data_IF_400731731409
#
_entry.id   IF_400731731409
#
_cell.length_a   1.000
_cell.length_b   1.000
_cell.length_c   1.000
_cell.angle_alpha   90.00
_cell.angle_beta   90.00
_cell.angle_gamma   90.00
#
_symmetry.space_group_name_H-M   'P 1'
#
loop_
_entity.id
_entity.type
_entity.pdbx_description
1 polymer ?
#
# COMPACT_ATOMS: atom_id res chain seq x y z
N UNK A 1 -23.65 -7.74 -35.51
CA UNK A 1 -22.80 -6.77 -36.09
C UNK A 1 -22.12 -5.95 -34.83
N UNK A 2 -21.31 -5.92 -34.29
CA UNK A 2 -20.89 -4.90 -33.53
C UNK A 2 -19.53 -4.45 -33.69
N UNK A 3 -20.00 -3.22 -33.65
CA UNK A 3 -18.50 -2.02 -34.51
C UNK A 3 -17.60 -2.43 -32.83
N UNK A 4 -16.25 -2.84 -33.54
CA UNK A 4 -15.03 -2.96 -32.83
C UNK A 4 -14.53 -1.33 -32.94
N UNK A 5 -14.72 -0.60 -31.64
CA UNK A 5 -14.15 0.36 -31.08
C UNK A 5 -12.51 0.02 -30.95
N UNK A 6 -12.01 0.00 -31.72
CA UNK A 6 -10.54 -0.29 -31.45
C UNK A 6 -9.67 1.85 -31.34
N UNK A 7 -10.00 2.08 -30.32
CA UNK A 7 -8.72 3.26 -30.04
C UNK A 7 -7.62 2.69 -30.19
N UNK A 8 -6.86 2.57 -31.51
CA UNK A 8 -5.85 3.01 -31.73
C UNK A 8 -4.95 4.48 -31.40
N UNK A 9 -4.40 4.74 -30.58
CA UNK A 9 -3.34 5.49 -29.67
C UNK A 9 -2.21 5.12 -30.61
N UNK A 10 -1.58 5.94 -31.14
CA UNK A 10 -0.07 5.25 -31.76
C UNK A 10 0.85 4.61 -31.20
N UNK A 11 1.00 3.40 -31.26
CA UNK A 11 1.39 2.00 -30.97
C UNK A 11 2.82 3.27 -30.95
N UNK A 12 3.32 3.37 -29.95
CA UNK A 12 5.19 3.38 -29.74
C UNK A 12 5.89 2.38 -29.81
N UNK A 13 6.61 2.09 -30.93
CA UNK A 13 6.89 0.38 -31.73
C UNK A 13 7.79 0.22 -30.23
N UNK A 14 8.00 -1.44 -30.29
CA UNK A 14 9.08 -1.60 -29.26
C UNK A 14 10.19 -1.33 -29.40
N UNK A 15 10.50 -0.32 -29.24
CA UNK A 15 11.95 -0.59 -28.35
C UNK A 15 12.78 -1.51 -28.17
N UNK A 16 14.09 -1.99 -28.26
CA UNK A 16 14.43 -3.57 -28.06
C UNK A 16 14.61 -3.28 -26.49
N UNK A 17 14.83 -3.38 -25.62
CA UNK A 17 15.25 -3.45 -24.02
C UNK A 17 17.11 -3.48 -24.55
N UNK A 18 17.37 -2.30 -23.95
CA UNK A 18 18.86 -2.16 -24.19
C UNK A 18 19.66 -1.76 -22.56
N UNK A 19 20.46 -2.74 -22.20
CA UNK A 19 21.05 -2.19 -21.60
C UNK A 19 22.20 -0.83 -21.37
N UNK A 20 22.37 -0.42 -22.23
CA UNK A 20 22.84 1.10 -22.67
C UNK A 20 21.86 2.32 -21.85
N UNK A 21 20.10 1.25 -21.71
CA UNK A 21 19.83 2.83 -20.91
C UNK A 21 19.87 2.60 -19.66
N UNK A 22 20.54 1.63 -19.26
CA UNK A 22 20.32 1.53 -17.29
C UNK A 22 21.91 2.72 -17.21
N UNK A 23 21.35 3.18 -16.34
CA UNK A 23 22.13 4.51 -15.89
C UNK A 23 22.28 4.29 -14.59
N UNK A 24 23.46 5.59 -13.68
CA UNK A 24 23.32 5.26 -12.09
C UNK A 24 22.42 5.55 -11.71
N UNK A 25 21.56 7.01 -12.25
CA UNK A 25 20.30 7.88 -11.46
C UNK A 25 19.14 6.22 -11.57
N UNK A 26 18.78 5.58 -12.31
CA UNK A 26 18.45 4.81 -12.69
C UNK A 26 18.32 3.42 -11.48
N UNK A 27 19.79 3.03 -11.39
CA UNK A 27 20.73 2.34 -10.57
C UNK A 27 19.79 2.69 -9.06
N UNK A 28 20.19 3.83 -8.64
CA UNK A 28 20.22 4.91 -7.25
C UNK A 28 18.73 5.20 -7.00
N UNK A 29 17.90 5.06 -7.74
CA UNK A 29 16.48 5.67 -7.58
C UNK A 29 15.90 3.79 -7.32
N UNK A 30 16.49 2.99 -7.77
CA UNK A 30 15.96 1.24 -7.69
C UNK A 30 16.40 0.99 -6.70
N UNK A 31 17.56 0.76 -5.89
CA UNK A 31 18.40 0.83 -4.57
C UNK A 31 17.64 1.26 -3.22
N UNK A 32 17.65 2.37 -3.57
CA UNK A 32 16.60 3.28 -2.42
C UNK A 32 14.98 3.18 -2.67
N UNK A 33 14.43 2.61 -3.45
CA UNK A 33 12.91 1.98 -3.63
C UNK A 33 13.04 0.77 -2.74
N UNK A 34 14.02 0.11 -2.90
CA UNK A 34 14.63 -1.56 -2.42
C UNK A 34 14.38 -0.99 -0.79
N UNK A 35 15.54 -0.07 -0.77
CA UNK A 35 15.82 -0.11 0.77
C UNK A 35 14.35 0.50 1.73
N UNK A 36 13.68 1.22 0.82
CA UNK A 36 12.27 1.88 1.45
C UNK A 36 11.44 0.42 1.63
N UNK A 37 11.55 -0.90 0.40
CA UNK A 37 10.59 -1.72 0.70
C UNK A 37 10.84 -2.61 1.63
N UNK A 38 12.35 -2.73 2.04
CA UNK A 38 12.74 -3.82 3.09
C UNK A 38 12.70 -2.74 4.67
N UNK A 39 12.78 -1.28 4.76
CA UNK A 39 13.43 -0.86 5.90
C UNK A 39 11.82 0.20 6.35
N UNK A 40 10.95 0.12 4.91
CA UNK A 40 9.95 0.70 5.64
C UNK A 40 8.39 0.29 5.40
N UNK A 41 8.22 -1.23 4.67
CA UNK A 41 6.99 -1.47 4.29
C UNK A 41 7.34 -3.04 5.02
N UNK A 42 8.26 -4.15 4.68
CA UNK A 42 8.30 -5.20 5.41
C UNK A 42 8.49 -4.85 6.99
N UNK A 43 9.03 -3.67 7.80
CA UNK A 43 8.68 -3.44 9.35
C UNK A 43 7.02 -3.44 9.33
N UNK A 44 6.62 -2.40 8.21
CA UNK A 44 5.00 -2.47 8.87
C UNK A 44 4.25 -4.07 8.64
N UNK A 45 4.44 -4.77 7.52
CA UNK A 45 4.39 -6.26 7.50
C UNK A 45 4.39 -6.68 9.21
N UNK A 46 5.62 -6.90 8.89
CA UNK A 46 5.78 -7.39 10.67
C UNK A 46 5.16 -7.00 11.89
N UNK A 47 5.02 -5.90 11.72
CA UNK A 47 4.29 -5.49 12.96
C UNK A 47 2.46 -5.91 13.04
N UNK A 48 1.95 -5.73 11.61
CA UNK A 48 1.06 -6.46 11.50
C UNK A 48 0.68 -8.20 12.05
N UNK A 49 1.75 -8.66 11.30
CA UNK A 49 1.15 -10.13 11.47
C UNK A 49 1.88 -10.49 12.79
N UNK A 50 2.58 -9.81 13.35
CA UNK A 50 2.77 -10.29 15.02
C UNK A 50 1.06 -10.17 15.75
N UNK A 51 0.14 -9.11 15.05
CA UNK A 51 -1.36 -9.31 15.84
C UNK A 51 -1.97 -10.55 15.18
N UNK A 52 -2.17 -10.91 14.33
CA UNK A 52 -2.95 -12.28 14.31
C UNK A 52 -2.56 -13.68 14.56
N UNK A 53 -1.70 -13.56 15.65
CA UNK A 53 -1.72 -14.90 16.50
C UNK A 53 -1.54 -16.22 15.64
N UNK A 54 -1.19 -15.91 14.17
CA UNK A 54 -0.82 -17.24 13.15
C UNK A 54 0.33 -17.94 13.81
N UNK A 55 1.02 -19.16 13.24
CA UNK A 55 2.35 -19.58 13.35
C UNK A 55 3.67 -19.23 12.24
N UNK A 56 4.68 -19.36 12.46
CA UNK A 56 5.73 -19.17 11.76
C UNK A 56 5.51 -19.38 10.33
N UNK A 57 5.52 -20.56 10.28
CA UNK A 57 4.70 -21.13 8.93
C UNK A 57 3.85 -20.45 7.85
N UNK A 58 3.01 -19.70 8.61
CA UNK A 58 2.37 -18.79 8.14
C UNK A 58 2.49 -17.30 8.04
N UNK A 59 3.30 -16.52 8.44
CA UNK A 59 4.08 -15.78 8.73
C UNK A 59 5.04 -15.93 7.62
N UNK A 60 5.73 -16.78 7.40
CA UNK A 60 6.68 -17.24 6.88
C UNK A 60 6.09 -17.23 5.12
N UNK A 61 4.95 -18.13 4.68
CA UNK A 61 3.89 -18.08 3.90
C UNK A 61 4.01 -16.65 3.11
N UNK A 62 3.18 -16.00 4.37
CA UNK A 62 2.24 -14.40 3.61
C UNK A 62 3.42 -13.68 3.34
N UNK A 63 4.76 -13.82 4.18
CA UNK A 63 5.56 -13.00 3.29
C UNK A 63 6.05 -13.14 2.28
N UNK A 64 6.50 -14.67 1.78
CA UNK A 64 7.01 -14.98 0.74
C UNK A 64 5.79 -14.59 -0.38
N UNK A 65 5.02 -15.21 -0.02
CA UNK A 65 4.14 -15.11 -1.67
C UNK A 65 3.83 -13.56 -1.78
N UNK A 66 3.88 -13.05 -1.08
CA UNK A 66 3.50 -11.52 -1.24
C UNK A 66 4.17 -11.00 -1.78
N UNK A 67 6.09 -10.85 -1.42
CA UNK A 67 7.49 -10.61 -1.79
C UNK A 67 7.55 -11.57 -3.58
N UNK A 68 7.22 -12.63 -3.24
CA UNK A 68 7.38 -13.30 -4.45
C UNK A 68 6.34 -12.96 -5.89
N UNK A 69 5.09 -12.83 -5.44
CA UNK A 69 4.37 -12.22 -7.02
C UNK A 69 5.16 -11.16 -6.98
N UNK A 70 4.83 -9.94 -5.83
CA UNK A 70 5.66 -8.74 -6.54
C UNK A 70 6.53 -8.59 -7.63
N UNK A 71 8.11 -9.35 -7.50
CA UNK A 71 9.18 -9.27 -8.19
C UNK A 71 8.50 -10.37 -9.36
N UNK A 72 8.21 -10.82 -9.35
CA UNK A 72 7.24 -12.43 -10.87
C UNK A 72 6.85 -11.45 -11.52
N UNK A 73 6.00 -10.82 -11.04
CA UNK A 73 4.76 -9.72 -11.60
C UNK A 73 5.85 -8.46 -12.15
N UNK A 74 6.43 -7.31 -11.34
CA UNK A 74 6.96 -6.35 -11.74
C UNK A 74 8.15 -6.24 -12.73
N UNK A 75 8.65 -7.09 -12.72
CA UNK A 75 10.13 -7.48 -13.09
C UNK A 75 9.73 -7.68 -14.81
N UNK A 76 8.88 -8.72 -15.54
CA UNK A 76 8.65 -8.51 -16.83
C UNK A 76 7.85 -8.03 -17.12
N UNK A 77 6.77 -7.10 -16.36
CA UNK A 77 6.04 -5.88 -16.64
C UNK A 77 6.81 -4.41 -17.16
N UNK A 78 7.40 -4.39 -15.96
CA UNK A 78 8.25 -3.29 -16.43
C UNK A 78 9.33 -3.27 -17.82
N UNK A 79 9.72 -4.64 -18.16
CA UNK A 79 10.83 -4.51 -19.06
C UNK A 79 9.53 -4.78 -20.64
N UNK A 80 8.46 -5.61 -19.94
CA UNK A 80 7.85 -5.63 -21.47
C UNK A 80 7.00 -4.19 -21.91
N UNK A 81 6.50 -2.91 -20.98
CA UNK A 81 5.72 -1.84 -21.07
C UNK A 81 6.94 -1.00 -21.91
N UNK A 82 8.57 -0.91 -20.67
CA UNK A 82 9.67 -0.18 -20.99
C UNK A 82 8.98 0.63 -19.80
N UNK A 83 7.92 1.06 -18.88
CA UNK A 83 7.70 1.83 -18.13
C UNK A 83 7.75 1.51 -16.84
N UNK A 84 7.96 2.42 -15.69
CA UNK A 84 8.68 2.02 -14.25
C UNK A 84 7.32 1.62 -13.77
N UNK A 85 6.84 0.01 -13.82
CA UNK A 85 5.76 0.00 -13.31
C UNK A 85 6.02 -1.00 -12.04
N UNK A 86 5.76 -0.26 -10.98
CA UNK A 86 6.12 -1.39 -9.62
C UNK A 86 4.69 -1.58 -8.85
N UNK A 87 4.66 -2.80 -9.38
CA UNK A 87 3.36 -3.31 -8.83
C UNK A 87 3.83 -4.32 -7.40
N UNK A 88 3.27 -4.27 -6.34
CA UNK A 88 4.05 -4.84 -5.35
C UNK A 88 2.54 -4.79 -4.44
N UNK A 89 2.36 -4.80 -3.17
CA UNK A 89 1.14 -5.05 -2.12
C UNK A 89 0.50 -3.70 -1.47
N UNK A 90 -0.43 -3.67 -1.00
CA UNK A 90 -1.31 -2.39 -0.32
C UNK A 90 -1.27 -2.34 1.23
N UNK A 91 -0.08 -1.43 1.00
CA UNK A 91 0.35 -1.03 2.87
C UNK A 91 -1.40 0.21 3.19
N UNK A 92 -2.17 0.55 2.71
CA UNK A 92 -3.36 0.37 3.06
C UNK A 92 -4.24 -0.46 3.36
N UNK A 93 -4.19 -1.71 2.48
CA UNK A 93 -4.99 -2.30 2.94
C UNK A 93 -4.64 -3.65 4.13
N UNK A 94 -2.88 -3.54 4.25
CA UNK A 94 -2.28 -4.42 4.95
C UNK A 94 -2.37 -4.19 6.61
N UNK A 95 -2.71 -2.50 6.46
CA UNK A 95 -2.89 -1.81 7.79
C UNK A 95 -4.68 -2.17 8.29
N UNK A 96 -5.21 -2.11 7.65
CA UNK A 96 -6.58 -2.06 7.60
C UNK A 96 -6.83 -3.61 8.03
N UNK A 97 -6.15 -4.56 7.59
CA UNK A 97 -6.27 -6.34 8.00
C UNK A 97 -6.14 -6.32 9.48
N UNK A 98 -4.94 -5.40 9.78
CA UNK A 98 -4.39 -5.49 10.90
C UNK A 98 -5.12 -4.92 11.76
N UNK A 99 -5.70 -3.91 11.53
CA UNK A 99 -6.89 -3.44 12.33
C UNK A 99 -8.07 -4.22 12.88
N UNK A 100 -8.57 -5.45 11.84
CA UNK A 100 -9.34 -6.37 12.29
C UNK A 100 -8.83 -7.89 12.50
N UNK A 101 -7.35 -7.92 13.10
CA UNK A 101 -6.94 -8.95 14.05
C UNK A 101 -7.53 -9.19 14.80
N UNK A 102 -7.70 -10.59 14.79
CA UNK A 102 -8.45 -11.42 16.20
C UNK A 102 -10.11 -10.88 16.13
N UNK A 103 -10.89 -10.33 14.92
CA UNK A 103 -12.12 -10.29 14.15
C UNK A 103 -12.29 -11.71 13.48
N UNK A 104 -11.38 -12.24 13.03
CA UNK A 104 -11.41 -12.96 11.44
C UNK A 104 -10.09 -13.91 11.31
N UNK A 105 -10.86 -15.01 11.25
CA UNK A 105 -9.59 -16.10 11.05
C UNK A 105 -8.28 -15.79 10.01
N UNK A 106 -7.61 -16.67 9.95
CA UNK A 106 -6.81 -16.18 8.76
C UNK A 106 -7.58 -16.33 7.45
N UNK A 107 -8.43 -17.74 7.80
CA UNK A 107 -9.31 -18.64 6.71
C UNK A 107 -9.97 -17.53 5.88
N UNK A 108 -10.77 -17.36 7.07
CA UNK A 108 -11.52 -15.86 6.23
C UNK A 108 -11.10 -14.49 5.65
N UNK A 109 -10.02 -14.03 5.86
CA UNK A 109 -9.27 -13.10 5.66
C UNK A 109 -9.33 -13.75 4.28
N UNK A 110 -8.43 -14.77 4.07
CA UNK A 110 -8.00 -15.53 2.72
C UNK A 110 -9.06 -15.59 1.46
N UNK A 111 -10.40 -15.86 1.81
CA UNK A 111 -11.99 -15.88 1.39
C UNK A 111 -12.20 -14.59 1.02
N UNK A 112 -12.12 -13.86 1.52
CA UNK A 112 -12.14 -12.04 1.82
C UNK A 112 -11.48 -11.44 0.48
N UNK A 113 -10.25 -11.94 0.70
CA UNK A 113 -9.34 -10.94 -0.30
C UNK A 113 -9.33 -12.18 -1.44
N UNK A 114 -9.55 -13.34 -1.85
CA UNK A 114 -10.00 -13.83 -2.74
C UNK A 114 -10.83 -12.97 -3.51
N UNK A 115 -12.16 -12.92 -2.95
CA UNK A 115 -13.42 -12.24 -3.58
C UNK A 115 -12.96 -10.65 -4.03
N UNK A 116 -12.04 -10.29 -3.42
CA UNK A 116 -11.66 -9.11 -3.57
C UNK A 116 -10.70 -9.19 -5.11
N UNK A 117 -9.57 -9.79 -4.82
CA UNK A 117 -9.07 -9.93 -5.86
C UNK A 117 -9.85 -10.46 -7.38
N UNK A 118 -10.90 -11.38 -7.44
CA UNK A 118 -11.25 -12.06 -8.36
C UNK A 118 -12.47 -10.37 -8.94
N UNK A 119 -13.07 -9.88 -8.14
CA UNK A 119 -13.59 -8.46 -8.42
C UNK A 119 -12.97 -7.48 -8.66
N UNK A 120 -11.80 -7.42 -8.56
CA UNK A 120 -10.38 -6.47 -9.06
C UNK A 120 -10.46 -6.83 -10.13
N UNK A 121 -10.23 -8.10 -10.59
CA UNK A 121 -9.81 -8.72 -12.19
C UNK A 121 -11.22 -8.70 -12.62
N UNK A 122 -12.05 -8.94 -12.41
CA UNK A 122 -13.69 -8.81 -13.23
C UNK A 122 -13.56 -7.02 -13.53
N UNK A 123 -13.44 -6.52 -12.71
CA UNK A 123 -13.27 -5.24 -13.01
C UNK A 123 -12.41 -4.31 -14.08
N UNK A 124 -10.69 -5.15 -14.26
CA UNK A 124 -10.25 -4.80 -14.89
C UNK A 124 -10.07 -5.11 -16.32
N UNK A 125 -10.94 -6.44 -16.31
CA UNK A 125 -11.45 -7.07 -17.71
C UNK A 125 -12.20 -6.33 -18.18
N UNK A 126 -13.23 -5.88 -18.03
CA UNK A 126 -14.57 -4.87 -18.02
C UNK A 126 -14.44 -3.76 -18.27
N UNK A 127 -12.95 -3.46 -18.04
CA UNK A 127 -12.45 -2.14 -18.71
C UNK A 127 -12.56 -0.81 -17.92
N UNK A 128 -13.46 -1.13 -16.68
CA UNK A 128 -14.30 -0.29 -15.22
C UNK A 128 -12.56 0.40 -14.58
N UNK A 129 -11.52 -0.15 -14.39
CA UNK A 129 -10.37 -0.31 -14.05
C UNK A 129 -10.00 1.75 -13.32
N UNK A 130 -10.52 2.35 -13.82
CA UNK A 130 -10.48 3.54 -13.91
C UNK A 130 -12.00 4.32 -13.22
N UNK A 131 -12.96 3.37 -13.72
CA UNK A 131 -14.51 4.35 -12.96
C UNK A 131 -15.12 4.05 -11.81
N UNK A 132 -14.60 2.80 -11.34
CA UNK A 132 -15.18 1.84 -9.91
C UNK A 132 -14.74 2.98 -8.58
N UNK A 133 -14.23 3.01 -8.90
CA UNK A 133 -13.02 3.99 -7.31
C UNK A 133 -14.28 4.84 -6.78
N UNK A 134 -15.32 5.48 -8.08
CA UNK A 134 -15.47 6.60 -7.75
C UNK A 134 -17.36 6.34 -6.15
N UNK A 135 -17.62 4.78 -6.04
CA UNK A 135 -18.75 4.37 -5.69
C UNK A 135 -19.00 5.09 -4.27
N UNK A 136 -17.96 4.79 -3.40
CA UNK A 136 -17.29 4.98 -2.01
C UNK A 136 -16.97 6.36 -1.95
N UNK A 137 -17.57 7.65 -1.36
CA UNK A 137 -17.00 8.65 -1.58
C UNK A 137 -15.75 8.73 -0.91
N UNK A 138 -14.47 8.96 -1.44
CA UNK A 138 -13.11 8.97 -0.67
C UNK A 138 -12.66 9.44 0.52
N UNK A 139 -13.19 10.64 0.70
CA UNK A 139 -13.26 11.38 2.02
C UNK A 139 -13.93 10.53 3.16
N UNK A 140 -14.60 10.04 3.16
CA UNK A 140 -15.52 9.40 3.68
C UNK A 140 -14.52 8.02 4.75
N UNK A 141 -14.25 7.07 2.88
CA UNK A 141 -13.03 5.90 3.20
C UNK A 141 -11.79 6.49 3.91
N UNK A 142 -11.41 7.70 3.85
CA UNK A 142 -10.24 7.85 4.26
C UNK A 142 -10.53 8.51 5.27
N UNK A 143 -11.43 9.49 5.95
CA UNK A 143 -11.76 9.43 7.67
C UNK A 143 -11.44 7.76 8.11
N UNK A 144 -12.45 6.38 7.95
CA UNK A 144 -12.39 5.20 8.38
C UNK A 144 -11.01 4.84 8.54
N UNK A 145 -10.18 4.86 7.21
CA UNK A 145 -8.91 4.42 7.05
C UNK A 145 -8.10 5.05 7.98
N UNK A 146 -8.34 6.42 8.31
CA UNK A 146 -7.22 7.16 9.50
C UNK A 146 -7.53 6.57 10.67
N UNK A 147 -8.75 6.61 11.01
CA UNK A 147 -8.90 6.27 12.22
C UNK A 147 -8.58 4.40 12.61
N UNK A 148 -8.72 3.77 11.69
CA UNK A 148 -8.50 2.16 11.39
C UNK A 148 -6.55 2.26 11.75
N UNK A 149 -5.76 3.00 11.51
CA UNK A 149 -4.60 3.09 11.18
C UNK A 149 -3.92 3.82 12.91
N UNK A 150 -5.04 4.55 13.76
CA UNK A 150 -4.10 5.57 14.80
C UNK A 150 -4.15 4.38 15.74
N UNK A 151 -4.03 3.26 15.95
CA UNK A 151 -4.07 2.65 17.08
C UNK A 151 -2.14 2.25 16.78
N UNK A 152 -2.12 2.38 15.35
CA UNK A 152 -0.32 2.16 15.42
C UNK A 152 0.64 3.64 15.66
N UNK A 153 -0.01 4.81 15.81
CA UNK A 153 0.22 5.40 16.34
C UNK A 153 0.20 5.98 17.27
N UNK A 154 -0.90 5.43 18.68
CA UNK A 154 -0.88 5.24 20.26
C UNK A 154 -0.01 4.23 20.55
N UNK A 155 0.34 2.92 19.62
CA UNK A 155 1.40 2.51 20.10
C UNK A 155 2.73 2.86 19.74
N UNK A 156 3.27 3.85 18.62
CA UNK A 156 4.38 4.52 18.79
C UNK A 156 4.84 5.15 20.12
N UNK A 157 3.31 6.03 20.58
CA UNK A 157 3.61 7.06 22.02
C UNK A 157 4.05 6.08 22.88
N UNK A 158 2.84 5.01 23.14
CA UNK A 158 3.20 3.87 23.95
C UNK A 158 4.74 3.32 24.30
N UNK A 159 5.16 2.78 23.33
CA UNK A 159 6.56 2.36 23.22
C UNK A 159 7.83 3.50 23.62
N UNK A 160 7.49 4.44 23.23
CA UNK A 160 8.27 5.85 23.44
C UNK A 160 8.52 5.97 24.64
N UNK A 161 7.14 5.96 26.02
CA UNK A 161 7.35 5.97 27.02
C UNK A 161 7.61 4.68 27.57
N UNK A 162 7.34 3.65 27.16
CA UNK A 162 8.12 2.49 27.74
C UNK A 162 9.83 2.07 27.73
N UNK A 163 10.08 2.20 26.33
CA UNK A 163 11.13 2.00 26.19
C UNK A 163 12.00 3.19 25.61
N UNK A 164 12.38 4.63 26.41
CA UNK A 164 12.67 5.71 25.55
C UNK A 164 14.51 5.25 25.29
N UNK A 165 14.75 4.58 25.83
CA UNK A 165 16.17 4.54 25.00
C UNK A 165 16.60 3.78 23.33
N UNK A 166 15.44 2.77 23.17
CA UNK A 166 15.30 2.50 22.04
C UNK A 166 14.49 3.64 20.96
N UNK A 167 13.11 3.57 21.85
CA UNK A 167 12.26 4.43 21.08
C UNK A 167 12.53 6.24 20.78
N UNK A 168 13.15 6.41 21.69
CA UNK A 168 13.50 7.73 21.48
C UNK A 168 14.91 8.44 20.66
N UNK A 169 15.87 7.65 20.54
CA UNK A 169 16.75 7.68 19.34
C UNK A 169 16.41 7.97 17.66
N UNK A 170 15.10 6.65 17.89
CA UNK A 170 14.37 6.37 16.48
C UNK A 170 13.78 7.43 15.95
N UNK A 171 12.97 8.25 17.17
CA UNK A 171 11.83 9.20 16.75
C UNK A 171 12.63 10.45 16.12
N UNK A 172 13.92 10.32 17.12
CA UNK A 172 14.98 11.36 17.10
C UNK A 172 15.77 11.97 15.26
N UNK A 173 16.04 10.32 15.06
CA UNK A 173 16.73 10.20 13.89
C UNK A 173 15.30 10.42 12.68
N UNK A 174 14.12 9.79 13.01
CA UNK A 174 13.14 10.30 11.84
C UNK A 174 12.79 11.65 11.46
N UNK A 175 13.39 12.21 12.94
CA UNK A 175 12.43 14.00 12.60
C UNK A 175 13.74 14.72 11.84
N UNK A 176 14.77 14.30 12.28
CA UNK A 176 16.08 14.82 11.49
C UNK A 176 16.04 14.21 10.27
N UNK A 177 16.06 13.00 9.99
CA UNK A 177 15.62 12.46 8.32
C UNK A 177 14.41 13.25 7.21
N UNK A 178 13.23 13.74 8.38
CA UNK A 178 12.41 15.01 7.59
C UNK A 178 12.90 16.65 7.29
N UNK A 179 13.37 16.60 8.35
CA UNK A 179 14.35 18.45 8.32
C UNK A 179 15.52 17.90 7.26
N UNK A 180 15.90 16.98 6.94
CA UNK A 180 17.14 16.60 6.36
C UNK A 180 16.89 17.03 4.91
N UNK A 181 15.17 16.48 4.39
CA UNK A 181 14.61 16.46 3.55
C UNK A 181 15.59 15.54 2.25
N UNK A 182 16.74 14.63 2.42
CA UNK A 182 17.29 13.73 1.85
C UNK A 182 16.58 12.65 1.10
N UNK A 183 16.66 13.01 0.02
CA UNK A 183 15.85 11.79 -0.82
C UNK A 183 17.04 10.49 -1.17
N UNK A 184 17.84 10.55 -0.94
CA UNK A 184 18.69 9.53 -0.53
C UNK A 184 18.60 8.69 0.55
N UNK A 185 18.10 8.99 1.79
CA UNK A 185 18.13 8.40 2.88
C UNK A 185 16.40 8.71 3.73
N UNK A 186 15.70 7.96 3.08
CA UNK A 186 14.46 7.81 3.95
C UNK A 186 14.29 8.31 5.61
N UNK A 187 13.55 8.97 6.19
CA UNK A 187 13.35 9.42 7.52
C UNK A 187 13.20 7.81 8.30
N UNK A 188 12.39 7.05 7.82
CA UNK A 188 12.26 5.72 8.34
C UNK A 188 13.56 5.00 8.27
N UNK A 189 14.30 4.91 7.18
CA UNK A 189 15.67 3.80 7.33
C UNK A 189 16.46 4.79 8.31
N UNK A 190 16.44 5.33 8.51
CA UNK A 190 17.62 6.45 9.70
C UNK A 190 17.12 5.89 10.84
N UNK A 191 15.81 6.39 10.98
CA UNK A 191 15.14 5.72 12.62
C UNK A 191 15.60 4.14 12.66
N UNK A 192 15.31 3.47 11.62
CA UNK A 192 16.06 1.65 11.96
C UNK A 192 16.88 1.59 11.54
N UNK A 193 18.19 2.22 11.55
CA UNK A 193 19.65 2.28 11.72
C UNK A 193 19.98 2.70 12.89
N UNK A 194 19.37 3.45 13.60
CA UNK A 194 19.71 4.16 14.90
C UNK A 194 19.13 3.36 15.53
N UNK A 195 17.71 2.82 15.76
CA UNK A 195 17.07 1.67 16.53
C UNK A 195 18.16 0.93 16.82
N UNK A 196 18.84 -0.07 15.13
CA UNK A 196 19.33 -1.36 15.24
C UNK A 196 20.71 -0.99 16.11
N UNK A 197 21.07 0.35 16.36
CA UNK A 197 22.43 0.53 16.78
C UNK A 197 21.88 0.35 18.30
N UNK A 198 20.95 1.32 18.50
CA UNK A 198 20.85 1.43 20.06
C UNK A 198 20.54 -0.13 20.74
N UNK A 199 20.08 -0.92 19.94
CA UNK A 199 19.52 -2.58 20.32
C UNK A 199 20.87 -2.97 20.35
N UNK A 200 22.32 -3.04 19.78
CA UNK A 200 23.28 -3.57 19.73
C UNK A 200 23.87 -3.23 20.80
N UNK A 201 23.97 -1.73 21.05
CA UNK A 201 24.49 -1.07 22.09
C UNK A 201 23.88 -1.63 23.82
N UNK A 202 22.43 -1.25 23.58
CA UNK A 202 21.90 -2.13 24.57
C UNK A 202 22.12 -3.30 25.29
N UNK A 203 22.45 -3.98 24.39
CA UNK A 203 22.19 -5.45 24.17
C UNK A 203 20.81 -6.27 24.54
N UNK A 204 20.46 -5.69 24.05
CA UNK A 204 19.14 -6.27 23.62
C UNK A 204 18.51 -7.05 22.54
N UNK A 205 19.45 -7.38 22.03
CA UNK A 205 19.19 -8.20 21.03
C UNK A 205 18.41 -9.99 21.49
N UNK A 206 17.71 -10.32 21.14
CA UNK A 206 17.51 -12.11 21.41
C UNK A 206 18.51 -12.93 20.35
N UNK A 207 18.36 -13.84 20.97
CA UNK A 207 19.09 -15.13 20.57
C UNK A 207 18.59 -15.78 18.86
N UNK A 208 18.99 -15.51 18.12
CA UNK A 208 19.07 -15.75 16.35
C UNK A 208 19.12 -17.34 16.68
N UNK A 209 17.82 -17.82 16.67
CA UNK A 209 17.59 -18.94 16.20
C UNK A 209 16.85 -19.30 14.30
N UNK A 210 17.81 -19.66 13.65
CA UNK A 210 17.97 -19.90 12.28
C UNK A 210 17.12 -20.77 12.00
N UNK A 211 15.83 -21.67 12.12
CA UNK A 211 15.15 -22.76 11.26
C UNK A 211 15.78 -22.55 10.03
N UNK A 212 15.96 -24.14 9.15
CA UNK A 212 16.50 -23.98 7.54
C UNK A 212 15.58 -23.09 7.10
N UNK A 213 16.74 -21.89 6.39
CA UNK A 213 15.75 -20.77 5.96
C UNK A 213 15.37 -20.99 4.80
N UNK A 214 14.74 -21.93 4.39
CA UNK A 214 14.08 -22.33 2.78
C UNK A 214 12.17 -21.59 3.17
N UNK A 215 11.95 -20.82 2.46
CA UNK A 215 10.73 -20.40 2.12
C UNK A 215 9.23 -21.43 2.27
N UNK A 216 8.54 -21.12 2.90
CA UNK A 216 7.32 -22.27 3.14
C UNK A 216 6.43 -21.93 2.66
N UNK A 217 5.85 -21.96 1.64
CA UNK A 217 4.46 -21.64 1.37
C UNK A 217 3.21 -22.72 1.46
N UNK A 218 2.56 -22.35 2.53
CA UNK A 218 1.28 -22.89 3.08
C UNK A 218 0.07 -22.33 2.84
N UNK A 219 -0.77 -23.47 2.11
CA UNK A 219 -1.97 -22.61 1.11
C UNK A 219 -2.89 -22.77 2.58
N UNK A 220 -3.48 -21.38 2.75
CA UNK A 220 -4.59 -21.92 3.75
C UNK A 220 -5.99 -21.84 3.59
N UNK A 221 -6.46 -22.67 4.54
CA UNK A 221 -8.28 -23.64 4.76
C UNK A 221 -8.71 -22.39 4.57
N UNK A 222 -9.33 -22.51 3.48
CA UNK A 222 -10.52 -21.53 3.42
C UNK A 222 -11.95 -22.06 4.27
N UNK A 223 -12.38 -20.45 4.75
CA UNK A 223 -13.38 -20.33 5.90
C UNK A 223 -14.63 -19.15 5.08
N UNK A 224 -15.38 -19.70 5.17
CA UNK A 224 -16.64 -18.59 4.36
C UNK A 224 -16.98 -18.10 5.91
N UNK A 225 -17.33 -16.69 5.30
CA UNK A 225 -17.76 -15.62 6.55
C UNK A 225 -18.38 -14.28 5.57
N UNK A 226 -19.90 -14.50 6.19
CA UNK A 226 -20.38 -13.44 5.13
C UNK A 226 -19.98 -12.12 5.82
N UNK A 227 -19.73 -11.72 6.88
CA UNK A 227 -19.41 -10.88 7.70
C UNK A 227 -17.98 -10.45 7.57
N UNK A 228 -16.86 -11.26 7.10
CA UNK A 228 -15.42 -11.28 6.73
C UNK A 228 -16.01 -10.53 4.91
N UNK A 229 -16.32 -10.94 3.88
CA UNK A 229 -16.80 -10.56 3.04
C UNK A 229 -17.16 -9.03 2.89
N UNK A 230 -18.12 -8.95 4.03
CA UNK A 230 -18.32 -7.44 3.76
C UNK A 230 -17.41 -6.14 4.82
N UNK A 231 -17.05 -6.56 5.32
CA UNK A 231 -15.83 -6.04 6.14
C UNK A 231 -14.42 -5.75 5.45
N UNK A 232 -13.77 -6.77 5.01
CA UNK A 232 -12.77 -7.21 4.23
C UNK A 232 -12.85 -6.36 2.73
N UNK A 233 -13.80 -7.57 1.90
CA UNK A 233 -13.55 -7.40 0.44
C UNK A 233 -14.48 -5.94 0.02
N UNK A 234 -15.42 -5.50 1.10
CA UNK A 234 -15.49 -4.36 0.07
C UNK A 234 -14.49 -2.86 0.34
N UNK A 235 -14.07 -3.14 1.68
CA UNK A 235 -12.81 -1.70 1.44
C UNK A 235 -11.97 -2.34 0.83
N UNK A 236 -11.28 -3.41 0.87
CA UNK A 236 -9.84 -4.08 -0.05
C UNK A 236 -10.38 -3.41 -1.12
N UNK A 237 -11.28 -3.63 -2.46
CA UNK A 237 -11.47 -2.89 -3.24
C UNK A 237 -11.14 -1.45 -3.41
N UNK A 238 -11.78 -1.14 -2.75
CA UNK A 238 -11.76 0.62 -2.68
C UNK A 238 -10.35 1.02 -2.52
N UNK A 239 -9.75 0.70 -1.45
CA UNK A 239 -8.21 1.00 -0.50
C UNK A 239 -7.36 0.65 -2.14
N UNK A 240 -7.09 -0.45 -2.78
CA UNK A 240 -6.61 -1.07 -3.59
C UNK A 240 -6.51 -0.07 -5.20
N UNK A 241 -7.76 -0.07 -5.25
CA UNK A 241 -8.12 0.53 -6.89
C UNK A 241 -7.93 2.45 -6.52
N UNK A 242 -8.52 2.45 -5.07
CA UNK A 242 -8.08 3.88 -4.85
C UNK A 242 -7.31 4.99 -4.58
N UNK A 243 -6.24 3.88 -3.49
CA UNK A 243 -5.51 4.53 -3.06
C UNK A 243 -3.83 3.59 -3.73
N UNK A 244 -3.73 2.96 -4.05
CA UNK A 244 -2.63 1.60 -4.61
C UNK A 244 -2.89 2.62 -5.73
N UNK A 245 -3.37 1.85 -6.75
CA UNK A 245 -3.45 1.97 -7.85
C UNK A 245 -3.78 3.72 -8.69
N UNK A 246 -4.61 4.65 -8.40
CA UNK A 246 -5.40 5.98 -8.68
C UNK A 246 -3.82 6.24 -8.71
N UNK A 247 -3.38 6.63 -7.30
CA UNK A 247 -2.10 7.48 -6.91
C UNK A 247 -1.15 7.42 -7.86
N UNK A 248 -0.88 6.09 -7.99
CA UNK A 248 0.56 5.74 -8.72
C UNK A 248 0.62 5.74 -10.15
N UNK A 249 -0.59 5.03 -11.22
CA UNK A 249 -0.86 5.32 -12.16
C UNK A 249 -0.94 7.14 -12.73
N UNK A 250 -1.86 7.77 -12.00
CA UNK A 250 -1.86 9.46 -12.17
C UNK A 250 -0.50 10.00 -11.75
N UNK A 251 0.42 9.49 -11.02
CA UNK A 251 1.58 9.95 -10.89
C UNK A 251 2.47 9.53 -12.46
N UNK A 252 2.65 7.83 -12.77
CA UNK A 252 2.75 8.02 -14.09
C UNK A 252 2.79 8.96 -15.06
N UNK A 253 1.36 9.04 -15.53
CA UNK A 253 0.88 9.40 -16.05
C UNK A 253 1.52 11.37 -16.06
N UNK A 254 1.26 11.82 -14.96
CA UNK A 254 1.88 13.08 -14.62
C UNK A 254 3.29 13.31 -15.15
N UNK A 255 3.91 12.08 -14.98
CA UNK A 255 5.37 11.97 -15.66
C UNK A 255 5.97 11.50 -17.05
N UNK A 256 4.47 11.85 -17.75
CA UNK A 256 4.43 11.18 -19.11
C UNK A 256 3.92 9.92 -19.54
N UNK A 257 4.11 9.34 -18.85
CA UNK A 257 3.69 7.84 -19.28
C UNK A 257 2.02 7.69 -19.47
N UNK A 258 2.01 6.59 -20.77
CA UNK A 258 0.66 6.07 -20.86
C UNK A 258 0.51 4.43 -20.46
N UNK A 259 0.68 4.30 -18.65
CA UNK A 259 0.55 3.03 -18.20
C UNK A 259 -0.43 2.25 -18.72
N UNK A 260 -0.61 0.64 -18.43
CA UNK A 260 -1.57 -0.31 -19.19
C UNK A 260 -2.80 -0.03 -18.51
N UNK A 261 -3.88 0.33 -18.11
CA UNK A 261 -4.24 0.87 -16.81
C UNK A 261 -5.33 -0.81 -16.19
N UNK A 262 -5.86 -1.15 -17.65
CA UNK A 262 -7.09 -2.28 -17.68
C UNK A 262 -6.10 -3.57 -17.47
N UNK A 263 -4.94 -3.90 -17.97
CA UNK A 263 -4.00 -4.87 -17.58
C UNK A 263 -3.39 -5.14 -16.34
N UNK A 264 -2.66 -3.51 -15.93
CA UNK A 264 -2.40 -3.36 -14.40
C UNK A 264 -3.46 -3.80 -12.98
N UNK A 265 -4.84 -3.51 -13.53
CA UNK A 265 -6.01 -4.04 -12.59
C UNK A 265 -6.21 -5.23 -13.08
N UNK A 266 -5.94 -5.73 -14.19
CA UNK A 266 -6.36 -7.50 -13.94
C UNK A 266 -4.99 -7.88 -13.46
N UNK A 267 -3.86 -8.03 -13.65
CA UNK A 267 -2.75 -8.06 -12.97
C UNK A 267 -2.48 -8.43 -11.47
N UNK A 268 -3.35 -7.13 -11.00
CA UNK A 268 -3.58 -6.87 -9.34
C UNK A 268 -4.27 -7.73 -8.75
N UNK A 269 -5.47 -7.60 -10.17
CA UNK A 269 -6.60 -8.58 -9.18
C UNK A 269 -5.92 -9.96 -9.21
N UNK A 270 -5.53 -11.04 -9.99
CA UNK A 270 -4.59 -12.15 -9.70
C UNK A 270 -3.89 -12.28 -9.00
N UNK A 271 -3.04 -11.59 -8.66
CA UNK A 271 -1.83 -11.34 -7.80
C UNK A 271 -2.64 -11.38 -6.47
N UNK A 272 -3.77 -10.61 -6.02
CA UNK A 272 -4.56 -10.76 -4.54
C UNK A 272 -5.13 -12.02 -4.53
N UNK A 273 -5.55 -12.90 -5.62
CA UNK A 273 -5.99 -14.13 -5.51
C UNK A 273 -4.93 -15.11 -4.81
N UNK A 274 -3.80 -14.94 -5.67
CA UNK A 274 -2.88 -15.84 -5.75
C UNK A 274 -2.31 -15.36 -3.89
N UNK A 275 -2.29 -14.48 -3.68
CA UNK A 275 -1.34 -13.97 -2.43
C UNK A 275 -2.42 -14.36 -1.63
N UNK A 276 -3.93 -14.15 -1.74
CA UNK A 276 -5.47 -14.89 -0.65
C UNK A 276 -4.80 -16.16 -0.46
N UNK A 277 -4.79 -16.84 -1.16
CA UNK A 277 -4.67 -18.66 -1.12
C UNK A 277 -3.17 -19.05 -0.13
N UNK A 278 -2.05 -18.05 -0.37
CA UNK A 278 -0.95 -18.08 1.16
C UNK A 278 -1.37 -17.55 1.85
N UNK A 279 -2.45 -16.83 2.10
CA UNK A 279 -2.79 -15.88 3.30
C UNK A 279 -2.33 -14.63 3.59
N UNK A 280 -1.78 -14.25 2.40
CA UNK A 280 -0.76 -12.69 1.72
C UNK A 280 -2.11 -11.74 1.78
N UNK A 281 -1.90 -10.74 2.18
CA UNK A 281 -2.77 -9.48 1.75
C UNK A 281 -2.67 -8.93 0.15
N UNK A 282 -3.46 -8.18 -0.08
CA UNK A 282 -4.01 -8.03 -1.35
C UNK A 282 -2.53 -7.66 -1.87
N UNK A 283 -2.56 -7.24 -3.13
CA UNK A 283 -1.36 -6.22 -4.34
C UNK A 283 -2.29 -5.22 -4.67
N UNK A 284 -1.05 -4.12 -4.71
CA UNK A 284 -1.35 -3.12 -5.57
C UNK A 284 0.06 -2.18 -6.46
N UNK A 285 -0.58 -1.15 -6.88
CA UNK A 285 0.84 -0.82 -7.43
C UNK A 285 1.61 0.22 -6.13
N UNK A 286 2.50 0.00 -6.19
CA UNK A 286 3.33 0.41 -4.80
C UNK A 286 3.28 1.80 -5.11
N UNK A 287 2.56 3.28 -4.51
CA UNK A 287 2.69 4.64 -4.52
C UNK A 287 4.17 4.82 -4.09
N UNK A 288 4.53 5.19 -2.90
CA UNK A 288 5.84 5.53 -2.98
C UNK A 288 7.22 4.71 -3.53
N UNK A 289 7.06 3.22 -3.73
CA UNK A 289 7.98 2.80 -4.56
C UNK A 289 8.06 3.36 -6.48
N UNK A 290 6.35 3.66 -6.96
CA UNK A 290 6.25 4.19 -8.03
C UNK A 290 7.32 5.62 -8.16
N UNK A 291 6.64 6.64 -6.74
CA UNK A 291 7.18 8.07 -7.06
C UNK A 291 8.78 8.02 -6.69
N UNK A 292 9.68 7.22 -6.41
CA UNK A 292 10.95 6.89 -6.83
C UNK A 292 11.34 6.41 -8.21
N UNK A 293 10.86 5.13 -8.51
CA UNK A 293 11.17 4.71 -9.61
C UNK A 293 10.73 5.38 -11.37
N UNK A 294 9.96 6.00 -10.66
CA UNK A 294 9.44 6.70 -11.83
C UNK A 294 9.69 8.10 -12.16
N UNK A 295 9.94 8.78 -10.49
CA UNK A 295 10.07 10.19 -10.59
C UNK A 295 11.43 10.91 -11.27
N UNK A 296 11.72 11.79 -11.72
CA UNK A 296 12.75 12.56 -12.41
C UNK A 296 14.29 12.54 -11.85
N UNK A 297 14.10 12.07 -10.44
CA UNK A 297 15.54 11.81 -9.91
C UNK A 297 15.95 10.32 -10.30
N UNK A 298 14.95 9.58 -11.11
CA UNK A 298 15.58 8.13 -11.74
C UNK A 298 15.96 8.72 -13.39
N UNK A 299 16.16 9.24 -13.30
CA UNK A 299 17.11 9.49 -14.61
C UNK A 299 16.02 9.92 -15.97
N UNK A 300 16.65 9.61 -17.11
CA UNK A 300 15.82 9.93 -18.68
C UNK A 300 14.32 9.18 -18.56
N UNK A 301 13.29 9.49 -19.01
CA UNK A 301 12.48 9.22 -18.46
C UNK A 301 11.65 7.32 -19.59
N UNK A 302 12.95 7.28 -20.51
CA UNK A 302 12.81 5.94 -21.45
C UNK A 302 13.86 5.26 -20.81
N UNK A 303 14.54 5.33 -19.57
CA UNK A 303 15.54 4.18 -19.32
C UNK A 303 14.70 4.11 -17.64
N UNK A 304 13.84 5.11 -17.45
CA UNK A 304 13.22 5.01 -15.44
C UNK A 304 12.81 2.83 -15.44
N UNK A 305 12.72 2.59 -16.82
CA UNK A 305 11.78 1.36 -16.05
C UNK A 305 13.13 0.27 -16.02
N UNK A 306 13.96 0.57 -15.56
CA UNK A 306 15.73 0.17 -15.50
C UNK A 306 15.37 0.22 -13.51
N UNK A 307 15.41 1.27 -13.21
CA UNK A 307 15.15 2.08 -11.85
C UNK A 307 13.70 0.40 -11.39
N UNK A 308 12.84 0.65 -11.90
CA UNK A 308 11.75 -0.43 -11.30
C UNK A 308 12.04 -2.02 -11.53
N UNK A 309 13.32 -2.33 -12.42
CA UNK A 309 13.87 -3.67 -12.61
C UNK A 309 14.68 -3.85 -11.06
N UNK A 310 15.34 -2.59 -10.95
CA UNK A 310 16.34 -2.54 -9.98
C UNK A 310 15.47 -3.31 -8.78
N UNK A 311 14.91 -2.13 -8.32
CA UNK A 311 14.31 -2.49 -7.13
C UNK A 311 13.29 -3.77 -7.08
N UNK A 312 12.80 -4.09 -7.92
CA UNK A 312 12.30 -5.97 -7.87
C UNK A 312 12.90 -6.80 -7.88
N UNK A 313 13.87 -6.55 -8.25
CA UNK A 313 15.25 -7.84 -8.76
C UNK A 313 15.76 -8.09 -7.18
N UNK A 314 16.26 -7.56 -6.37
CA UNK A 314 16.36 -7.75 -4.57
C UNK A 314 14.91 -8.62 -4.01
N UNK A 315 13.86 -8.15 -4.57
CA UNK A 315 12.33 -8.85 -4.00
C UNK A 315 12.21 -10.06 -3.52
N UNK A 316 12.86 -10.74 -4.72
CA UNK A 316 12.60 -12.06 -5.32
C UNK A 316 13.64 -12.67 -3.99
N UNK A 317 15.06 -11.95 -3.84
CA UNK A 317 15.69 -12.55 -2.80
C UNK A 317 15.01 -12.84 -1.33
N UNK A 318 14.84 -11.37 -1.14
CA UNK A 318 13.74 -10.89 0.39
C UNK A 318 12.63 -12.43 0.17
N UNK A 319 12.00 -12.65 -0.92
CA UNK A 319 10.84 -13.59 -1.25
C UNK A 319 11.36 -15.14 -0.76
N UNK A 320 12.62 -15.57 -1.20
CA UNK A 320 13.17 -16.99 -0.99
C UNK A 320 14.02 -16.68 0.51
N UNK A 321 14.32 -15.58 1.10
CA UNK A 321 14.75 -15.61 2.41
C UNK A 321 13.90 -15.29 3.91
N UNK A 322 12.94 -15.61 3.29
CA UNK A 322 11.74 -15.21 4.69
C UNK A 322 12.12 -16.00 5.80
N UNK A 323 12.70 -17.25 5.20
CA UNK A 323 13.32 -17.79 7.08
C UNK A 323 14.07 -16.77 7.97
N UNK A 324 15.16 -16.41 7.09
CA UNK A 324 15.88 -15.54 7.93
C UNK A 324 15.22 -14.36 8.13
N UNK A 325 14.21 -13.53 7.90
CA UNK A 325 13.53 -12.10 8.12
C UNK A 325 12.63 -12.64 9.41
N UNK A 326 11.72 -13.85 9.30
CA UNK A 326 11.22 -14.17 10.50
C UNK A 326 11.76 -14.13 11.44
N UNK A 327 12.93 -15.11 11.29
CA UNK A 327 14.32 -14.97 12.95
C UNK A 327 14.55 -13.86 13.02
N UNK A 328 14.84 -12.71 12.30
CA UNK A 328 15.21 -11.39 13.16
C UNK A 328 14.04 -10.45 13.50
N UNK A 329 13.08 -10.53 13.10
CA UNK A 329 11.96 -10.63 13.46
C UNK A 329 11.60 -10.82 15.32
N UNK A 330 12.03 -12.37 15.66
CA UNK A 330 11.78 -12.27 16.59
C UNK A 330 12.75 -11.97 17.91
N UNK A 331 14.00 -11.66 17.74
CA UNK A 331 14.87 -11.16 18.04
C UNK A 331 14.55 -9.36 18.55
N UNK A 332 13.85 -8.62 17.41
CA UNK A 332 13.58 -7.49 17.58
C UNK A 332 12.99 -7.14 19.28
N UNK A 333 13.16 -5.93 19.82
CA UNK A 333 12.09 -5.69 21.04
C UNK A 333 10.79 -5.45 20.67
N UNK A 334 9.83 -5.64 21.50
CA UNK A 334 8.70 -4.60 21.16
C UNK A 334 8.92 -2.89 20.80
N UNK A 335 9.47 -2.63 21.63
CA UNK A 335 9.55 -1.12 21.78
C UNK A 335 9.91 -0.79 20.14
N UNK A 336 11.43 -1.35 19.89
CA UNK A 336 11.82 -1.29 18.36
C UNK A 336 10.65 -1.60 17.43
N UNK A 337 9.84 -2.21 17.13
CA UNK A 337 8.76 -2.61 16.49
C UNK A 337 7.85 -2.07 15.79
N UNK A 338 7.14 -1.75 17.24
CA UNK A 338 6.12 -0.59 17.27
C UNK A 338 6.32 0.60 17.05
N UNK A 339 8.13 1.38 17.05
CA UNK A 339 8.23 2.36 17.17
C UNK A 339 8.33 2.28 15.49
N UNK A 340 9.04 1.13 14.88
CA UNK A 340 9.38 1.85 13.46
C UNK A 340 7.52 1.38 12.69
N UNK A 341 6.91 0.80 12.98
CA UNK A 341 5.76 0.46 12.27
C UNK A 341 4.93 2.19 12.66
N UNK A 342 4.74 3.01 13.77
CA UNK A 342 4.23 3.72 14.23
C UNK A 342 4.86 5.33 13.16
N UNK A 343 6.48 4.90 12.96
CA UNK A 343 7.51 5.83 12.37
C UNK A 343 6.73 5.83 10.71
N UNK A 344 6.34 4.70 10.37
CA UNK A 344 6.63 4.00 9.08
C UNK A 344 4.84 4.67 8.82
N UNK A 345 4.04 4.93 9.55
CA UNK A 345 2.88 4.75 9.47
C UNK A 345 2.46 6.73 9.61
N UNK A 346 2.72 7.83 9.87
CA UNK A 346 2.78 8.64 10.36
C UNK A 346 2.50 9.29 8.73
N UNK A 347 3.25 9.71 7.62
CA UNK A 347 2.60 9.89 6.33
C UNK A 347 1.94 9.31 5.45
N UNK A 348 1.32 8.01 5.88
CA UNK A 348 0.03 7.75 5.51
C UNK A 348 -1.60 7.89 6.57
N UNK A 349 -1.29 8.33 7.40
CA UNK A 349 -2.19 8.88 8.60
C UNK A 349 -2.16 10.42 8.32
N UNK A 350 -1.42 11.14 7.97
CA UNK A 350 -1.22 12.51 7.86
C UNK A 350 -2.64 12.76 5.98
N UNK A 351 -1.94 11.52 5.22
CA UNK A 351 -2.54 12.14 4.08
C UNK A 351 -4.34 11.50 4.08
N UNK A 352 -4.44 10.46 5.32
CA UNK A 352 -5.92 9.91 5.44
C UNK A 352 -6.11 11.57 6.12
N UNK A 353 -6.09 12.00 6.91
CA UNK A 353 -6.53 12.97 7.51
C UNK A 353 -6.69 14.04 6.39
N UNK A 354 -6.01 14.65 5.57
CA UNK A 354 -5.92 15.70 4.87
C UNK A 354 -7.44 15.66 3.82
N UNK A 355 -7.33 14.25 3.42
CA UNK A 355 -7.93 13.61 2.41
C UNK A 355 -9.40 13.72 3.34
N UNK A 356 -9.48 13.61 4.29
CA UNK A 356 -11.17 13.20 5.12
C UNK A 356 -11.36 14.59 5.36
N UNK A 357 -10.84 15.45 5.57
CA UNK A 357 -11.58 17.01 6.53
C UNK A 357 -10.75 18.13 5.10
N UNK A 358 -10.05 18.28 4.06
CA UNK A 358 -9.94 19.22 3.15
C UNK A 358 -10.87 19.38 2.51
N UNK A 359 -11.61 18.63 2.05
CA UNK A 359 -12.98 18.46 0.90
C UNK A 359 -14.43 18.75 1.33
N UNK A 360 -15.16 18.33 0.54
CA UNK A 360 -16.76 17.88 0.69
C UNK A 360 -17.35 16.91 1.18
N UNK A 361 -18.25 17.01 1.79
CA UNK A 361 -18.33 15.63 3.05
C UNK A 361 -17.90 15.48 4.26
N UNK A 362 -17.29 16.79 4.39
CA UNK A 362 -16.81 16.83 5.82
C UNK A 362 -17.48 16.41 7.55
N UNK A 363 -18.79 16.37 7.28
CA UNK A 363 -19.82 15.38 8.53
C UNK A 363 -19.89 14.34 8.69
N UNK A 364 -19.66 14.20 7.10
CA UNK A 364 -19.90 11.99 6.79
C UNK A 364 -18.70 11.69 7.31
N UNK A 365 -17.67 12.12 6.74
CA UNK A 365 -15.77 12.00 7.39
C UNK A 365 -15.75 11.71 8.74
N UNK A 366 -16.07 12.73 9.73
CA UNK A 366 -16.17 12.84 11.01
C UNK A 366 -16.88 11.75 11.67
N UNK A 367 -18.07 11.85 11.41
CA UNK A 367 -19.00 10.32 11.77
C UNK A 367 -18.57 8.74 11.18
N UNK A 368 -18.31 9.04 10.16
CA UNK A 368 -17.05 7.63 9.74
C UNK A 368 -16.02 7.71 10.73
N UNK A 369 -15.13 8.67 11.29
CA UNK A 369 -13.82 8.44 11.92
C UNK A 369 -14.35 8.05 13.18
N UNK A 370 -15.29 8.76 14.03
CA UNK A 370 -15.81 8.48 14.86
C UNK A 370 -16.58 7.48 14.82
N UNK A 371 -16.95 6.41 13.99
CA UNK A 371 -17.89 5.37 14.14
C UNK A 371 -16.61 3.90 14.29
N UNK A 372 -15.22 4.69 13.28
CA UNK A 372 -14.61 3.59 13.08
C UNK A 372 -13.35 3.39 14.44
N UNK A 373 -13.23 4.13 15.17
CA UNK A 373 -12.88 4.74 16.39
C UNK A 373 -13.09 3.80 17.34
N UNK A 374 -15.28 3.61 17.45
CA UNK A 374 -15.47 2.59 18.22
C UNK A 374 -15.36 1.37 18.46
N UNK A 375 -15.04 0.37 19.58
CA UNK A 375 -14.70 -1.26 19.46
C UNK A 375 -16.27 -1.73 19.97
N UNK A 376 -16.76 -1.44 18.43
CA UNK A 376 -18.37 -2.58 18.15
C UNK A 376 -18.51 -3.23 17.69
N UNK A 377 -18.87 -4.65 17.12
CA UNK A 377 -19.20 -5.23 16.82
C UNK A 377 -21.20 -5.34 16.50
N UNK A 378 -21.68 -5.33 14.89
CA UNK A 378 -22.81 -5.42 14.99
C UNK A 378 -23.02 -6.52 13.60
N UNK A 379 -23.68 -7.97 14.62
CA UNK A 379 -24.07 -9.00 13.53
C UNK A 379 -22.46 -9.38 12.87
N UNK A 380 -21.75 -9.87 14.11
CA UNK A 380 -20.53 -9.97 13.67
C UNK A 380 -19.45 -9.05 12.63
N UNK A 381 -19.93 -7.77 12.35
CA UNK A 381 -19.31 -7.62 11.41
C UNK A 381 -18.60 -5.91 12.44
N UNK A 382 -17.36 -5.76 11.88
CA UNK A 382 -16.62 -4.74 13.05
C UNK A 382 -16.66 -3.67 12.33
N UNK A 383 -16.99 -2.44 13.49
CA UNK A 383 -16.92 -0.66 13.44
C UNK A 383 -16.60 0.10 12.31
N UNK A 384 -15.43 -1.07 11.70
CA UNK A 384 -14.74 -0.14 10.32
C UNK A 384 -15.64 -0.54 9.54
N UNK A 385 -16.27 -0.97 8.93
CA UNK A 385 -17.73 -1.20 7.68
C UNK A 385 -18.90 -0.27 8.28
N UNK A 386 -19.23 -0.42 9.54
CA UNK A 386 -20.38 0.15 9.72
C UNK A 386 -20.20 1.94 9.66
N UNK A 387 -18.72 2.35 9.88
CA UNK A 387 -18.10 3.87 9.78
C UNK A 387 -18.29 4.30 8.29
N UNK A 388 -18.10 3.13 7.25
CA UNK A 388 -18.64 3.65 6.00
C UNK A 388 -20.66 3.78 5.52
N UNK A 389 -20.58 2.82 6.24
CA UNK A 389 -22.51 2.99 6.52
C UNK A 389 -22.96 3.73 6.85
N UNK A 390 -22.30 4.53 8.15
CA UNK A 390 -22.73 5.82 8.71
C UNK A 390 -23.18 6.98 8.29
N UNK A 391 -20.89 7.22 7.75
CA UNK A 391 -20.71 8.52 7.09
C UNK A 391 -21.43 8.89 5.77
N UNK A 392 -21.55 7.66 4.93
CA UNK A 392 -22.23 7.57 3.78
C UNK A 392 -23.81 8.44 3.86
N UNK A 393 -24.28 7.32 5.32
CA UNK A 393 -26.12 7.75 5.42
C UNK A 393 -25.91 9.42 6.24
N UNK A 394 -25.20 9.61 7.22
CA UNK A 394 -24.68 11.51 7.15
C UNK A 394 -24.82 12.10 6.21
N UNK A 395 -23.69 11.86 5.13
CA UNK A 395 -23.93 12.90 4.17
C UNK A 395 -24.75 12.73 3.79
N UNK A 396 -25.71 11.40 3.47
CA UNK A 396 -26.93 11.53 2.38
C UNK A 396 -28.13 12.33 3.47
N UNK A 397 -28.08 12.59 4.47
CA UNK A 397 -28.84 13.26 5.33
C UNK A 397 -28.56 14.76 5.42
N UNK A 398 -27.45 14.76 5.50
CA UNK A 398 -27.09 16.53 6.13
C UNK A 398 -26.06 17.37 4.73
N UNK A 399 -25.46 16.38 3.89
CA UNK A 399 -24.75 17.03 3.08
C UNK A 399 -24.90 16.50 1.59
N UNK A 400 -26.69 16.28 1.22
CA UNK A 400 -26.89 15.29 -0.13
C UNK A 400 -26.63 16.20 -1.15
N UNK A 401 -26.46 17.41 -1.58
CA UNK A 401 -26.03 18.17 -2.19
C UNK A 401 -24.57 18.28 -2.62
N UNK A 402 -23.96 17.61 -1.84
CA UNK A 402 -22.32 17.48 -2.21
C UNK A 402 -22.33 16.29 -2.64
N UNK A 403 -22.85 15.39 -1.86
CA UNK A 403 -22.91 13.89 -2.00
C UNK A 403 -23.17 13.51 -3.44
N UNK A 404 -24.09 14.13 -3.99
CA UNK A 404 -25.06 14.00 -5.15
C UNK A 404 -24.11 14.87 -6.35
N UNK A 405 -23.51 15.87 -5.90
CA UNK A 405 -22.48 16.83 -6.67
C UNK A 405 -21.58 15.42 -6.89
N UNK A 406 -20.75 15.20 -6.03
CA UNK A 406 -19.39 14.41 -6.19
C UNK A 406 -20.03 13.04 -7.07
N UNK A 407 -20.84 12.17 -6.67
CA UNK A 407 -21.44 11.10 -7.86
C UNK A 407 -21.48 11.65 -9.48
N UNK A 408 -22.49 12.54 -9.31
CA UNK A 408 -22.31 13.36 -10.66
C UNK A 408 -21.28 13.61 -11.27
N UNK A 409 -20.06 14.64 -10.71
CA UNK A 409 -18.74 14.41 -11.55
C UNK A 409 -17.99 13.52 -11.37
N UNK A 410 -17.97 12.46 -10.96
CA UNK A 410 -17.92 10.88 -11.07
C UNK A 410 -18.17 10.59 -12.52
N UNK A 411 -19.69 10.65 -12.41
CA UNK A 411 -20.61 9.69 -13.72
C UNK A 411 -20.12 10.74 -14.97
N UNK A 412 -20.32 12.58 -14.74
CA UNK A 412 -20.37 13.06 -15.91
C UNK A 412 -19.01 13.18 -16.83
N UNK A 413 -18.15 12.71 -16.24
CA UNK A 413 -16.90 12.52 -16.78
C UNK A 413 -16.49 11.93 -17.99
N UNK A 414 -16.25 12.09 -19.16
CA UNK A 414 -16.05 11.07 -20.32
C UNK A 414 -14.48 10.83 -20.28
N UNK A 415 -13.43 11.31 -19.73
CA UNK A 415 -11.86 11.67 -19.04
C UNK A 415 -11.78 10.82 -18.22
N UNK A 416 -10.58 9.80 -17.96
CA UNK A 416 -10.33 9.18 -16.93
C UNK A 416 -9.79 9.94 -15.51
N UNK A 417 -10.29 9.01 -14.58
CA UNK A 417 -10.20 9.61 -13.18
C UNK A 417 -8.68 10.61 -12.38
N UNK A 418 -7.68 10.05 -13.62
CA UNK A 418 -6.78 9.98 -13.44
C UNK A 418 -6.32 11.89 -13.89
N UNK A 419 -7.59 12.66 -14.78
CA UNK A 419 -6.78 13.56 -15.47
C UNK A 419 -6.92 14.71 -13.84
N UNK A 420 -7.80 14.72 -13.23
CA UNK A 420 -7.98 15.44 -11.90
C UNK A 420 -6.72 14.94 -10.82
N UNK A 421 -6.39 14.05 -10.88
CA UNK A 421 -4.94 13.41 -9.84
C UNK A 421 -3.68 14.51 -11.23
N UNK A 422 -3.89 14.41 -12.08
CA UNK A 422 -2.96 15.25 -13.05
C UNK A 422 -2.70 16.45 -12.96
N UNK A 423 -4.07 17.24 -13.09
CA UNK A 423 -4.35 18.51 -13.00
C UNK A 423 -3.89 19.01 -11.52
N UNK A 424 -4.33 18.55 -10.32
CA UNK A 424 -4.22 18.64 -8.97
C UNK A 424 -2.69 18.74 -8.96
N UNK A 425 -1.93 17.56 -9.44
CA UNK A 425 -0.42 17.54 -9.27
C UNK A 425 0.40 18.75 -10.07
N UNK A 426 -0.04 18.71 -11.60
CA UNK A 426 0.20 19.95 -12.11
C UNK A 426 0.14 21.32 -11.68
N UNK A 427 -1.08 21.93 -10.44
CA UNK A 427 -0.96 23.19 -10.05
C UNK A 427 0.14 22.97 -8.81
N UNK A 428 0.61 21.54 -8.20
CA UNK A 428 1.70 22.00 -6.99
C UNK A 428 2.51 22.01 -7.60
N UNK A 429 2.99 21.44 -8.41
CA UNK A 429 4.15 21.91 -9.37
C UNK A 429 4.10 23.25 -9.47
N UNK A 430 3.20 23.86 -10.09
CA UNK A 430 3.46 25.24 -10.80
C UNK A 430 3.79 26.12 -9.11
N UNK A 431 3.01 25.68 -8.35
CA UNK A 431 3.37 26.28 -6.75
C UNK A 431 4.58 26.59 -6.26
N UNK A 432 5.28 25.23 -6.57
CA UNK A 432 6.52 24.95 -6.24
C UNK A 432 7.58 25.35 -7.43
N UNK A 433 7.39 25.49 -8.22
CA UNK A 433 8.41 26.65 -9.73
C UNK A 433 8.26 27.77 -9.31
N UNK A 434 7.27 28.16 -8.93
CA UNK A 434 7.08 29.84 -8.66
C UNK A 434 7.09 30.65 -7.34
N UNK A 435 7.79 29.29 -6.32
CA UNK A 435 8.09 29.62 -5.08
C UNK A 435 9.68 29.55 -4.71
#
# INVERSE_FOLDING_TARGET
MIPSMATSGPEVPPRRISLSDLNSAAVWAGVTAFIFFVFGALTVQISVLQQFGISDAQRSSWITITWLTSGLVSLPLCLYYRQPLSIGWTLPGLLYMGSLAGHFTLGEFAVANLVAGLAIAVIGLAGYGSRIIHVVPMPILMAMFGASILAYITKLVEATVDDVFIAGPMVTAYLAGRVLHSQRVPPVGLAVIVGAVMIAVLGKLGSLHVDSGLPSLHLVDPRFSFEALLSVSVPMIVLVLGLGNVQSLGFMISEGYKPPLNQVTVTIGFMTVANAAFGGHPASMARTGTAMVAGRDAGPAEARYWAAFVAFLPVLGVATGTGIVVAFIEILPPAYIFTMAGLAILTPFQDAMERAFQGTLRFGSVIAFAVALSTFAVAGIPSAFWALVAGITASFVVERHELFRYWKQVVSQPHSPLDHVVESMEIRRWEVESS
#
